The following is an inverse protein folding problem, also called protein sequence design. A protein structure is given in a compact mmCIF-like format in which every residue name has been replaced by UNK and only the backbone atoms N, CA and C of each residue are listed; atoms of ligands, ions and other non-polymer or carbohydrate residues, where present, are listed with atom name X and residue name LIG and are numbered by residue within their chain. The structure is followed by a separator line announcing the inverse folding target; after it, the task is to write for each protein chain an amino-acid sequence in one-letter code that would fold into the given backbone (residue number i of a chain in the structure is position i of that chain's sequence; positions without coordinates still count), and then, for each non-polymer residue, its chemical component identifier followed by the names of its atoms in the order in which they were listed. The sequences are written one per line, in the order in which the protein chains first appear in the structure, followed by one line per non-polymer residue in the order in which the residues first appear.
data_IF_670565792712
#
_entry.id   IF_670565792712
#
_cell.length_a   1.000
_cell.length_b   1.000
_cell.length_c   1.000
_cell.angle_alpha   90.00
_cell.angle_beta   90.00
_cell.angle_gamma   90.00
#
_symmetry.space_group_name_H-M   'P 1'
#
loop_
_entity.id
_entity.type
_entity.pdbx_description
1 polymer ?
#
# COMPACT_ATOMS: atom_id res chain seq x y z
N UNK A 1 -45.46 -46.04 5.26
CA UNK A 1 -43.85 -45.81 5.43
C UNK A 1 -42.72 -45.07 4.41
N UNK A 2 -43.96 -44.61 3.13
CA UNK A 2 -42.59 -44.17 1.98
C UNK A 2 -42.61 -42.16 2.42
N UNK A 3 -43.30 -41.73 2.80
CA UNK A 3 -43.29 -40.20 3.34
C UNK A 3 -42.46 -39.75 3.92
N UNK A 4 -42.16 -40.93 4.89
CA UNK A 4 -40.85 -39.89 5.73
C UNK A 4 -39.30 -40.14 5.08
N UNK A 5 -39.43 -41.24 4.30
CA UNK A 5 -37.91 -41.18 3.20
C UNK A 5 -37.72 -40.38 2.02
N UNK A 6 -38.92 -39.57 1.55
CA UNK A 6 -38.89 -38.39 0.68
C UNK A 6 -38.49 -36.88 1.73
N UNK A 7 -39.19 -37.12 2.45
CA UNK A 7 -38.52 -36.21 3.57
C UNK A 7 -37.34 -35.46 3.91
N UNK A 8 -36.78 -36.90 4.86
CA UNK A 8 -35.32 -37.15 4.82
C UNK A 8 -34.47 -36.52 3.64
N UNK A 9 -34.95 -37.41 2.46
CA UNK A 9 -33.78 -37.10 1.30
C UNK A 9 -34.09 -35.52 0.76
N UNK A 10 -35.38 -34.57 1.07
CA UNK A 10 -35.51 -33.46 0.74
C UNK A 10 -33.76 -32.79 1.31
N UNK A 11 -34.60 -32.71 3.03
CA UNK A 11 -33.27 -32.01 3.67
C UNK A 11 -32.45 -32.22 3.96
N UNK A 12 -31.72 -33.49 3.34
CA UNK A 12 -30.21 -33.75 2.70
C UNK A 12 -29.79 -32.97 1.84
N UNK A 13 -31.10 -32.77 0.89
CA UNK A 13 -30.33 -32.49 -0.97
C UNK A 13 -30.42 -30.40 0.51
N UNK A 14 -31.25 -30.16 0.78
CA UNK A 14 -31.21 -28.59 1.37
C UNK A 14 -29.84 -28.28 2.41
N UNK A 15 -29.22 -29.70 3.21
CA UNK A 15 -28.57 -29.14 3.83
C UNK A 15 -27.09 -29.24 2.77
N UNK A 16 -27.24 -30.27 2.32
CA UNK A 16 -25.99 -30.45 1.17
C UNK A 16 -25.90 -28.83 0.38
N UNK A 17 -27.01 -28.67 0.26
CA UNK A 17 -26.71 -27.20 -0.57
C UNK A 17 -26.55 -25.75 -0.10
N UNK A 18 -27.17 -25.57 1.08
CA UNK A 18 -26.35 -25.06 2.43
C UNK A 18 -24.92 -25.26 2.68
N UNK A 19 -24.90 -26.45 2.53
CA UNK A 19 -22.83 -26.56 2.91
C UNK A 19 -22.13 -26.32 1.88
N UNK A 20 -22.91 -26.43 1.10
CA UNK A 20 -22.06 -25.98 -0.57
C UNK A 20 -21.93 -24.48 -0.20
N UNK A 21 -23.20 -23.83 -0.41
CA UNK A 21 -23.20 -22.20 -0.01
C UNK A 21 -22.19 -21.45 0.95
N UNK A 22 -22.00 -22.39 1.86
CA UNK A 22 -21.37 -21.58 3.04
C UNK A 22 -19.38 -21.90 2.88
N UNK A 23 -19.53 -22.81 1.98
CA UNK A 23 -18.39 -23.55 1.85
C UNK A 23 -17.46 -22.64 0.55
N UNK A 24 -18.52 -22.32 -0.70
CA UNK A 24 -18.40 -20.96 -1.20
C UNK A 24 -18.01 -20.16 -0.77
N UNK A 25 -19.30 -19.01 0.38
CA UNK A 25 -18.91 -18.16 0.70
C UNK A 25 -17.16 -17.43 1.70
N UNK A 26 -17.02 -18.83 2.33
CA UNK A 26 -16.24 -19.01 3.09
C UNK A 26 -14.84 -18.93 1.88
N UNK A 27 -14.96 -19.61 0.52
CA UNK A 27 -13.61 -19.28 -0.43
C UNK A 27 -13.19 -17.72 -0.57
N UNK A 28 -14.65 -17.68 -1.09
CA UNK A 28 -14.63 -15.48 -1.36
C UNK A 28 -14.24 -14.90 -0.45
N UNK A 29 -14.55 -15.28 1.07
CA UNK A 29 -13.84 -14.04 1.73
C UNK A 29 -12.74 -14.46 2.17
N UNK A 30 -12.07 -15.33 1.59
CA UNK A 30 -10.39 -15.10 2.05
C UNK A 30 -9.80 -15.21 0.73
N UNK A 31 -10.40 -14.98 -0.32
CA UNK A 31 -9.38 -14.73 -1.91
C UNK A 31 -9.87 -12.88 -1.40
N UNK A 32 -8.55 -12.96 -1.66
CA UNK A 32 -7.64 -11.67 -1.93
C UNK A 32 -7.69 -11.50 -3.21
N UNK A 33 -8.86 -11.01 -3.93
CA UNK A 33 -9.11 -10.41 -5.89
C UNK A 33 -7.74 -9.03 -5.81
N UNK A 34 -6.46 -9.23 -6.02
CA UNK A 34 -5.36 -8.65 -6.39
C UNK A 34 -6.01 -8.27 -8.00
N UNK A 35 -6.04 -7.34 -8.32
CA UNK A 35 -6.17 -6.38 -10.09
C UNK A 35 -4.72 -6.17 -9.88
N UNK A 36 -4.00 -7.06 -9.91
CA UNK A 36 -2.11 -6.50 -10.21
C UNK A 36 -1.91 -7.28 -11.19
N UNK A 37 -1.17 -5.94 -11.92
CA UNK A 37 -0.46 -6.67 -13.53
C UNK A 37 1.09 -7.48 -12.80
N UNK A 38 0.66 -8.42 -11.55
CA UNK A 38 1.17 -9.39 -10.70
C UNK A 38 0.94 -10.53 -12.12
N UNK A 39 0.23 -10.83 -12.63
CA UNK A 39 -0.32 -12.38 -13.55
C UNK A 39 0.97 -12.37 -14.57
N UNK A 40 1.09 -11.34 -14.82
CA UNK A 40 2.05 -11.04 -16.00
C UNK A 40 3.66 -11.28 -15.80
N UNK A 41 4.03 -11.27 -14.47
CA UNK A 41 5.22 -11.91 -14.29
C UNK A 41 6.14 -13.45 -14.09
N UNK A 42 6.74 -13.62 -14.75
CA UNK A 42 7.62 -15.34 -14.41
C UNK A 42 7.02 -16.07 -13.58
N UNK A 43 6.84 -16.35 -13.37
CA UNK A 43 6.04 -17.60 -12.13
C UNK A 43 7.56 -17.91 -11.11
N UNK A 44 8.63 -18.11 -11.91
CA UNK A 44 10.03 -18.28 -11.07
C UNK A 44 11.09 -16.69 -10.99
N UNK A 45 10.74 -16.18 -10.40
CA UNK A 45 12.08 -15.48 -10.13
C UNK A 45 13.29 -15.75 -8.96
N UNK A 46 14.77 -15.34 -10.06
CA UNK A 46 15.47 -15.48 -8.34
C UNK A 46 15.40 -14.88 -7.23
N UNK A 47 15.73 -15.73 -6.10
CA UNK A 47 16.01 -14.29 -4.82
C UNK A 47 16.10 -13.11 -5.06
N UNK A 48 16.93 -13.09 -5.77
CA UNK A 48 17.51 -11.03 -5.86
C UNK A 48 16.26 -10.79 -6.61
N UNK A 49 15.70 -11.12 -7.76
CA UNK A 49 14.96 -10.71 -8.77
C UNK A 49 13.08 -10.82 -8.08
N UNK A 50 13.32 -11.66 -6.97
CA UNK A 50 11.74 -11.68 -6.21
C UNK A 50 11.95 -10.38 -5.26
N UNK A 51 13.25 -10.09 -4.39
CA UNK A 51 13.12 -9.03 -3.35
C UNK A 51 13.07 -7.72 -4.15
N UNK A 52 13.97 -7.11 -5.97
CA UNK A 52 13.24 -6.24 -6.46
C UNK A 52 11.77 -5.88 -6.82
N UNK A 53 11.04 -6.97 -7.00
CA UNK A 53 9.28 -7.31 -7.53
C UNK A 53 8.85 -7.25 -6.12
N UNK A 54 8.99 -7.15 -5.07
CA UNK A 54 8.09 -7.08 -4.01
C UNK A 54 8.89 -5.71 -3.46
N UNK A 55 9.63 -5.20 -4.02
CA UNK A 55 9.82 -3.24 -4.29
C UNK A 55 9.09 -2.81 -5.03
N UNK A 56 8.63 -3.26 -5.64
CA UNK A 56 8.21 -2.82 -7.34
C UNK A 56 6.14 -3.04 -7.05
N UNK A 57 5.94 -4.24 -6.51
CA UNK A 57 4.43 -4.74 -5.95
C UNK A 57 3.87 -3.78 -4.65
N UNK A 58 4.97 -4.07 -3.48
CA UNK A 58 4.52 -4.23 -2.81
C UNK A 58 5.43 -2.58 -1.65
N UNK A 59 6.40 -2.18 -2.47
CA UNK A 59 7.36 -0.55 -2.40
C UNK A 59 6.72 0.35 -2.48
N UNK A 60 7.06 1.23 -1.72
CA UNK A 60 6.94 3.29 -1.90
C UNK A 60 6.11 3.51 -3.42
N UNK A 61 6.29 2.98 -4.51
CA UNK A 61 6.57 2.97 -5.77
C UNK A 61 5.03 2.29 -6.12
N UNK A 62 4.36 1.02 -5.67
CA UNK A 62 3.10 0.67 -6.37
C UNK A 62 2.02 1.25 -5.61
N UNK A 63 1.99 2.07 -4.47
CA UNK A 63 1.21 3.42 -4.17
C UNK A 63 1.14 4.62 -4.21
N UNK A 64 1.70 5.32 -5.03
CA UNK A 64 1.79 6.74 -5.30
C UNK A 64 0.75 7.21 -6.11
N UNK A 65 -0.08 8.36 -5.67
CA UNK A 65 -0.91 9.14 -6.06
C UNK A 65 -0.72 10.04 -6.48
N UNK A 66 -0.71 10.64 -7.98
CA UNK A 66 -0.49 11.39 -8.74
C UNK A 66 -1.95 12.46 -8.37
N UNK A 67 -1.87 13.88 -7.81
CA UNK A 67 -3.20 14.38 -8.62
C UNK A 67 -2.65 15.79 -9.27
N UNK A 68 -3.16 16.17 -10.27
CA UNK A 68 -2.93 17.54 -11.15
C UNK A 68 -4.12 18.35 -11.17
N UNK A 69 -3.46 19.52 -10.02
CA UNK A 69 -4.11 20.24 -10.19
C UNK A 69 -4.42 21.68 -11.38
N UNK A 70 -5.87 21.93 -11.59
CA UNK A 70 -5.68 22.50 -13.25
C UNK A 70 -7.17 23.58 -12.86
N UNK A 71 -6.81 24.30 -13.87
CA UNK A 71 -7.99 26.17 -13.82
C UNK A 71 -7.10 27.04 -13.01
N UNK A 72 -7.72 27.79 -12.93
CA UNK A 72 -7.28 28.85 -11.80
C UNK A 72 -5.78 29.62 -12.55
N UNK A 73 -5.71 30.63 -11.58
CA UNK A 73 -3.87 31.44 -12.03
C UNK A 73 -2.99 30.50 -10.91
N UNK A 74 -2.06 30.73 -11.44
CA UNK A 74 -0.67 29.89 -10.70
C UNK A 74 -0.35 30.21 -8.84
N UNK A 75 -1.02 31.51 -8.66
CA UNK A 75 -0.96 31.80 -7.51
C UNK A 75 -1.77 30.63 -6.38
N UNK A 76 -3.47 30.88 -7.23
CA UNK A 76 -4.58 29.97 -6.88
C UNK A 76 -3.90 28.82 -6.66
N UNK A 77 -3.75 28.17 -7.65
CA UNK A 77 -3.35 26.72 -7.67
C UNK A 77 -2.33 26.30 -6.33
N UNK A 78 -1.10 27.38 -6.12
CA UNK A 78 -0.09 26.75 -5.49
C UNK A 78 -0.74 26.91 -4.04
N UNK A 79 -2.13 27.82 -4.13
CA UNK A 79 -2.11 27.82 -2.14
C UNK A 79 -3.30 26.68 -2.28
N UNK A 80 -3.91 26.34 -3.11
CA UNK A 80 -5.08 24.81 -3.22
C UNK A 80 -3.91 23.55 -3.01
N UNK A 81 -3.34 23.58 -3.79
CA UNK A 81 -1.66 22.40 -3.67
C UNK A 81 -1.45 22.33 -2.37
N UNK A 82 -0.94 24.03 -1.64
CA UNK A 82 -0.49 23.36 0.15
C UNK A 82 -1.82 23.10 0.90
N UNK A 83 -3.00 23.48 0.63
CA UNK A 83 -4.10 23.12 2.01
C UNK A 83 -4.23 21.79 1.35
N UNK A 84 -4.26 20.98 0.16
CA UNK A 84 -5.12 19.47 -0.07
C UNK A 84 -3.51 19.02 0.53
N UNK A 85 -2.07 19.39 0.69
CA UNK A 85 -1.14 18.61 1.00
C UNK A 85 -1.05 18.47 2.53
N UNK A 86 -1.23 19.94 3.39
CA UNK A 86 -1.64 19.67 4.56
C UNK A 86 -2.79 18.80 5.30
N UNK A 87 -3.94 19.22 4.78
CA UNK A 87 -4.63 17.94 4.86
C UNK A 87 -4.20 16.56 4.73
N UNK A 88 -3.94 16.13 3.79
CA UNK A 88 -3.30 15.05 3.53
C UNK A 88 -2.34 14.36 4.61
N UNK A 89 -1.68 15.39 4.99
CA UNK A 89 -0.60 14.84 5.83
C UNK A 89 -0.99 14.55 7.58
N UNK A 90 -2.32 15.09 8.14
CA UNK A 90 -2.82 14.91 8.80
C UNK A 90 -3.44 13.14 8.95
N UNK A 91 -3.43 12.89 7.89
CA UNK A 91 -4.33 11.97 7.75
C UNK A 91 -3.60 10.50 7.76
N UNK A 92 -3.49 9.58 9.28
CA UNK A 92 -2.78 8.38 8.69
C UNK A 92 -2.91 7.09 7.65
N UNK A 93 -3.91 7.98 7.12
CA UNK A 93 -3.70 6.63 5.48
C UNK A 93 -2.31 6.82 4.61
N UNK A 94 -2.09 8.42 4.99
CA UNK A 94 -0.87 8.82 3.81
C UNK A 94 0.94 8.98 4.72
N UNK A 95 0.95 7.94 4.07
CA UNK A 95 2.48 7.94 4.97
C UNK A 95 3.14 9.20 4.38
N UNK A 96 3.33 9.58 3.07
CA UNK A 96 4.30 10.87 2.52
C UNK A 96 3.58 11.26 1.82
N UNK A 97 3.06 12.56 1.63
CA UNK A 97 2.54 13.85 0.93
C UNK A 97 3.96 14.71 0.32
N UNK A 98 4.05 14.72 -0.81
CA UNK A 98 4.88 16.20 -1.42
C UNK A 98 4.29 16.40 -2.27
N UNK A 99 4.24 17.75 -2.59
CA UNK A 99 3.90 18.90 -3.40
C UNK A 99 5.25 19.80 -3.86
N UNK A 100 6.33 19.97 -3.61
CA UNK A 100 7.59 20.68 -3.68
C UNK A 100 7.66 22.00 -2.86
N UNK A 101 7.12 21.64 -1.45
CA UNK A 101 6.87 22.62 0.00
C UNK A 101 8.19 22.13 0.27
N UNK A 102 8.61 22.95 1.10
CA UNK A 102 10.32 21.85 1.65
C UNK A 102 9.85 21.90 3.42
N UNK A 103 8.39 20.76 3.48
CA UNK A 103 8.03 21.09 4.88
C UNK A 103 8.75 20.03 5.55
N UNK A 104 8.82 18.67 4.66
CA UNK A 104 9.56 17.59 5.17
C UNK A 104 11.03 17.38 5.36
N UNK A 105 11.91 18.60 4.69
CA UNK A 105 13.17 18.87 4.59
C UNK A 105 13.67 19.47 5.82
N UNK A 106 12.96 20.40 6.71
CA UNK A 106 12.99 20.78 7.87
C UNK A 106 14.01 19.75 8.63
N UNK A 107 12.85 18.53 8.75
CA UNK A 107 12.96 17.89 10.06
C UNK A 107 13.73 16.75 9.25
N UNK A 108 14.05 16.57 8.11
CA UNK A 108 14.91 15.44 7.72
C UNK A 108 16.54 16.12 7.43
N UNK A 109 16.63 17.31 7.08
CA UNK A 109 17.84 17.90 7.46
C UNK A 109 18.12 18.31 9.04
N UNK A 110 17.00 18.51 9.83
CA UNK A 110 17.78 18.58 11.34
C UNK A 110 18.42 17.19 11.61
N UNK A 111 17.27 16.43 11.61
CA UNK A 111 18.28 15.11 11.50
C UNK A 111 19.25 14.70 11.23
N UNK A 112 19.97 15.12 9.63
CA UNK A 112 20.89 14.77 8.86
C UNK A 112 22.09 15.70 9.39
N UNK A 113 21.10 17.17 9.97
CA UNK A 113 22.64 17.70 10.52
C UNK A 113 23.08 17.65 11.61
N UNK A 114 22.13 17.14 12.43
CA UNK A 114 22.56 16.57 13.85
C UNK A 114 23.18 15.21 13.78
N UNK A 115 23.13 14.67 13.37
CA UNK A 115 24.04 13.25 12.95
C UNK A 115 25.21 13.45 11.86
N UNK A 116 25.52 14.61 11.51
CA UNK A 116 26.63 14.75 10.64
C UNK A 116 27.63 13.95 10.57
N UNK A 117 28.18 13.60 11.77
CA UNK A 117 29.38 13.13 12.25
C UNK A 117 29.58 11.80 12.53
N UNK A 118 28.39 11.32 12.66
CA UNK A 118 28.17 9.84 12.66
C UNK A 118 27.82 9.37 11.49
N UNK A 119 27.43 9.86 10.63
CA UNK A 119 27.68 9.88 8.96
C UNK A 119 28.59 9.44 8.22
N UNK A 120 29.64 9.56 8.29
CA UNK A 120 31.02 9.44 7.66
C UNK A 120 32.07 8.56 8.67
N UNK A 121 32.01 7.28 8.17
CA UNK A 121 33.53 6.69 9.04
C UNK A 121 34.96 7.16 9.55
N UNK A 122 35.19 8.44 8.01
CA UNK A 122 36.14 9.21 7.83
C UNK A 122 36.08 10.30 8.70
N UNK A 123 35.59 10.63 9.81
CA UNK A 123 35.19 11.69 10.43
C UNK A 123 36.20 11.22 11.99
N UNK A 124 37.64 11.60 12.05
CA UNK A 124 38.30 10.78 12.70
C UNK A 124 38.97 12.27 13.67
N UNK A 125 39.51 12.28 15.23
CA UNK A 125 39.53 13.21 15.93
C UNK A 125 40.98 14.03 15.20
N UNK A 126 41.95 13.30 14.09
CA UNK A 126 43.13 13.36 13.59
C UNK A 126 43.20 14.86 12.67
N UNK A 127 42.00 14.72 11.91
CA UNK A 127 41.05 15.83 10.81
C UNK A 127 40.89 17.07 11.46
N UNK A 128 40.80 17.04 12.94
CA UNK A 128 40.81 18.50 13.25
C UNK A 128 41.62 19.14 14.52
N UNK A 129 42.67 19.16 14.34
CA UNK A 129 43.93 19.83 15.51
C UNK A 129 44.55 20.26 14.33
#
# INVERSE_FOLDING_TARGET
MTHTRRRRLGIIAIALWLAFLLACSAIISRTHFTTDLSAFLPRNPTPEQQLLMDQLRDGLASRLILVGVEGADAPTRARLSKQIAQRLRADPAFVTVNNGEPVNTERDRTFLFNNRYLLSPAVTPARFS
#
